data_IF_021915258911
#
_entry.id   IF_021915258911
#
_cell.length_a   1.000
_cell.length_b   1.000
_cell.length_c   1.000
_cell.angle_alpha   90.00
_cell.angle_beta   90.00
_cell.angle_gamma   90.00
#
_symmetry.space_group_name_H-M   'P 1'
#
loop_
_entity.id
_entity.type
_entity.pdbx_description
1 polymer ?
#
# COMPACT_ATOMS: atom_id res chain seq x y z
N UNK A 1 13.56 6.72 3.26
CA UNK A 1 13.07 5.08 3.32
C UNK A 1 14.01 4.29 2.58
N UNK A 2 14.23 3.36 3.27
CA UNK A 2 15.46 2.12 2.65
C UNK A 2 14.38 1.77 1.31
N UNK A 3 15.31 1.12 0.03
CA UNK A 3 14.49 0.39 -0.84
C UNK A 3 15.70 -1.16 -0.91
N UNK A 4 14.68 -1.96 -1.25
CA UNK A 4 15.63 -3.51 -1.67
C UNK A 4 15.03 -3.91 -3.04
N UNK A 5 15.44 -4.62 -3.82
CA UNK A 5 15.56 -5.24 -5.24
C UNK A 5 14.42 -6.09 -4.83
N UNK A 6 12.93 -6.19 -5.77
CA UNK A 6 11.51 -7.20 -5.41
C UNK A 6 12.73 -8.47 -6.41
N UNK A 7 13.29 -9.05 -5.62
CA UNK A 7 14.13 -10.23 -6.47
C UNK A 7 14.78 -10.00 -8.05
N UNK A 8 14.39 -11.12 -8.83
CA UNK A 8 14.68 -10.39 -10.44
C UNK A 8 14.26 -9.90 -11.44
N UNK A 9 12.94 -8.67 -10.52
CA UNK A 9 12.22 -7.85 -10.97
C UNK A 9 12.56 -7.07 -12.37
N UNK A 10 13.80 -6.38 -11.42
CA UNK A 10 14.09 -4.96 -11.50
C UNK A 10 13.47 -3.82 -10.89
N UNK A 11 12.61 -4.17 -10.15
CA UNK A 11 11.72 -3.36 -9.07
C UNK A 11 12.90 -3.32 -7.86
N UNK A 12 12.20 -1.68 -7.51
CA UNK A 12 13.05 -1.26 -5.95
C UNK A 12 11.83 -0.71 -5.46
N UNK A 13 11.53 -1.43 -4.52
CA UNK A 13 10.54 -1.59 -3.36
C UNK A 13 11.03 -1.04 -1.84
N UNK A 14 10.20 -0.43 -1.76
CA UNK A 14 10.57 -0.02 0.32
C UNK A 14 10.23 -0.87 0.93
N UNK A 15 11.79 -0.66 1.66
CA UNK A 15 11.54 -2.27 2.82
C UNK A 15 10.72 -2.52 3.80
N UNK A 16 9.78 -1.37 3.97
CA UNK A 16 8.23 -1.15 4.77
C UNK A 16 7.62 -1.16 3.17
N UNK A 17 6.40 -2.28 3.72
CA UNK A 17 4.80 -2.47 2.75
C UNK A 17 4.10 -1.64 3.76
N UNK A 18 2.97 -1.49 3.17
CA UNK A 18 1.29 -0.86 4.05
C UNK A 18 0.26 -1.92 3.09
N UNK A 19 0.51 -2.63 4.08
CA UNK A 19 -0.99 -3.86 4.07
C UNK A 19 -2.09 -3.41 4.21
N UNK A 20 -3.06 -3.08 3.61
CA UNK A 20 -4.54 -3.07 3.90
C UNK A 20 -5.21 -3.16 4.58
N UNK A 21 -5.18 -4.89 4.96
CA UNK A 21 -6.38 -5.62 5.66
C UNK A 21 -6.57 -4.85 7.27
N UNK A 22 -5.64 -4.70 7.95
CA UNK A 22 -6.05 -4.03 8.96
C UNK A 22 -6.67 -2.75 9.61
N UNK A 23 -5.80 -2.12 8.23
CA UNK A 23 -6.16 -0.71 8.20
C UNK A 23 -7.58 -0.08 7.55
N UNK A 24 -8.53 -1.17 7.49
CA UNK A 24 -9.50 -0.64 6.84
C UNK A 24 -10.57 0.14 7.31
N UNK A 25 -10.37 1.14 8.89
CA UNK A 25 -10.90 1.73 9.45
C UNK A 25 -10.85 3.54 8.97
N UNK A 26 -11.61 4.01 9.38
CA UNK A 26 -11.67 5.65 8.64
C UNK A 26 -10.59 6.81 8.06
N UNK A 27 -9.57 6.34 8.40
CA UNK A 27 -7.84 6.62 7.90
C UNK A 27 -7.64 6.59 6.68
N UNK A 28 -7.82 5.39 6.07
CA UNK A 28 -6.86 4.56 5.20
C UNK A 28 -6.27 5.54 4.09
N UNK A 29 -6.93 6.54 3.43
CA UNK A 29 -6.68 7.64 2.41
C UNK A 29 -5.33 8.42 3.29
N UNK A 30 -5.44 8.54 4.56
CA UNK A 30 -4.61 9.43 5.21
C UNK A 30 -3.63 9.26 5.80
N UNK A 31 -3.08 7.37 5.97
CA UNK A 31 -2.21 6.53 6.10
C UNK A 31 -1.70 6.24 4.96
N UNK A 32 -1.93 6.10 3.87
CA UNK A 32 -1.91 5.61 2.39
C UNK A 32 -0.98 7.26 2.21
N UNK A 33 -1.51 8.21 2.80
CA UNK A 33 -0.30 9.39 1.91
C UNK A 33 0.31 9.64 2.89
N UNK A 34 0.32 9.63 4.28
CA UNK A 34 1.92 9.66 5.27
C UNK A 34 2.62 8.45 5.05
N UNK A 35 2.09 7.35 4.09
CA UNK A 35 3.04 6.23 3.85
C UNK A 35 3.98 6.72 2.91
N UNK A 36 3.34 6.94 1.48
CA UNK A 36 3.62 8.10 0.00
C UNK A 36 4.52 9.22 0.68
N UNK A 37 4.14 10.14 1.70
CA UNK A 37 5.31 11.07 2.08
C UNK A 37 6.72 10.60 2.25
N UNK A 38 6.74 9.35 3.71
CA UNK A 38 7.59 8.87 4.28
C UNK A 38 8.22 7.89 2.85
N UNK A 39 7.84 8.21 1.53
CA UNK A 39 8.38 7.05 0.45
C UNK A 39 8.21 6.03 0.56
N UNK A 40 7.35 5.42 0.84
CA UNK A 40 6.87 4.29 0.77
C UNK A 40 6.62 3.82 -0.76
N UNK A 41 6.92 3.20 -1.41
CA UNK A 41 6.48 2.54 -2.94
C UNK A 41 5.54 1.17 -3.01
N UNK A 42 5.79 0.68 -1.87
CA UNK A 42 5.06 -0.56 -1.85
C UNK A 42 3.88 -1.00 -1.25
N UNK A 43 2.68 -1.42 -1.51
CA UNK A 43 1.42 -1.65 -1.31
C UNK A 43 0.80 -2.67 -1.15
N UNK A 44 0.24 -3.68 -0.50
CA UNK A 44 -0.14 -4.81 -0.40
C UNK A 44 -1.60 -4.96 -0.31
N UNK A 45 -2.25 -5.36 -1.22
CA UNK A 45 -3.68 -5.98 -1.36
C UNK A 45 -4.63 -7.39 -2.02
N UNK A 46 -5.62 -7.41 -1.19
CA UNK A 46 -6.23 -8.59 -2.09
C UNK A 46 -7.75 -8.48 -2.28
N UNK A 47 -8.03 -9.01 -3.26
CA UNK A 47 -9.83 -9.17 -3.63
C UNK A 47 -10.85 -9.68 -2.48
N UNK A 48 -9.64 -10.46 -1.83
CA UNK A 48 -10.52 -10.63 -0.91
C UNK A 48 -10.62 -9.78 1.25
N UNK A 49 -9.86 -9.40 0.70
CA UNK A 49 -9.80 -8.33 1.74
C UNK A 49 -10.77 -7.32 1.72
N UNK A 50 -12.25 -7.48 3.09
CA UNK A 50 -13.49 -6.70 2.63
C UNK A 50 -14.18 -7.17 1.63
N UNK A 51 -14.09 -8.17 0.75
CA UNK A 51 -14.64 -8.65 -0.17
C UNK A 51 -14.66 -7.25 -1.65
N UNK A 52 -13.50 -7.27 -1.71
CA UNK A 52 -12.72 -5.78 -2.39
C UNK A 52 -12.78 -4.55 -2.28
N UNK A 53 -13.53 -4.26 -1.60
CA UNK A 53 -14.01 -2.96 -0.84
C UNK A 53 -11.85 -1.93 -0.82
N UNK A 54 -10.91 -2.85 -0.50
CA UNK A 54 -9.86 -2.58 0.45
C UNK A 54 -9.16 -1.93 -1.38
N UNK A 55 -9.64 -2.90 -2.63
CA UNK A 55 -9.07 -2.42 -3.93
C UNK A 55 -9.61 -0.76 -4.03
N UNK A 56 -10.68 -0.88 -3.87
CA UNK A 56 -11.86 0.58 -4.18
C UNK A 56 -10.94 1.61 -3.56
N UNK A 57 -10.99 1.37 -2.24
CA UNK A 57 -10.00 2.39 -1.01
C UNK A 57 -8.67 2.95 -1.40
N UNK A 58 -7.87 2.02 -2.07
CA UNK A 58 -6.71 2.34 -2.37
C UNK A 58 -6.96 3.18 -3.67
N UNK A 59 -7.44 2.29 -5.02
CA UNK A 59 -7.80 2.57 -5.93
C UNK A 59 -8.33 4.59 -6.07
N UNK A 60 -8.73 4.88 -4.88
CA UNK A 60 -9.46 6.22 -4.99
C UNK A 60 -7.91 7.18 -4.28
N UNK A 61 -7.41 6.45 -3.60
CA UNK A 61 -6.14 7.02 -2.94
C UNK A 61 -4.87 7.25 -4.07
N UNK A 62 -4.39 6.84 -4.92
CA UNK A 62 -3.47 6.58 -5.74
C UNK A 62 -4.50 7.27 -7.04
N UNK A 63 -4.79 7.25 -7.47
CA UNK A 63 -6.00 8.86 -8.28
C UNK A 63 -5.00 10.33 -7.92
#
# INVERSE_FOLDING_TARGET
>A
MEYRNLGRTGLKVSALSYGAWVTMSYQAAELLAACREAGCNFFDNAEVYAKGAAEELIGKAIK
#
